data_IF_315075724402
#
_entry.id   IF_315075724402
#
_cell.length_a   1.000
_cell.length_b   1.000
_cell.length_c   1.000
_cell.angle_alpha   90.00
_cell.angle_beta   90.00
_cell.angle_gamma   90.00
#
_symmetry.space_group_name_H-M   'P 1'
#
loop_
_entity.id
_entity.type
_entity.pdbx_description
1 polymer ?
#
# COMPACT_ATOMS: atom_id res chain seq x y z
N UNK A 1 8.28 -4.87 -11.52
CA UNK A 1 9.06 -3.84 -10.78
C UNK A 1 7.81 -3.55 -10.19
N UNK A 2 7.97 -2.93 -9.26
CA UNK A 2 7.51 -2.06 -8.17
C UNK A 2 7.57 -0.87 -8.67
N UNK A 3 6.66 -0.10 -9.43
CA UNK A 3 6.80 1.93 -9.68
C UNK A 3 7.04 2.58 -8.40
N UNK A 4 7.24 3.68 -8.07
CA UNK A 4 7.74 4.53 -7.00
C UNK A 4 6.17 5.18 -6.29
N UNK A 5 5.32 5.09 -7.47
CA UNK A 5 3.81 5.41 -7.06
C UNK A 5 3.09 4.36 -6.13
N UNK A 6 3.21 2.88 -6.61
CA UNK A 6 2.75 2.02 -5.97
C UNK A 6 3.78 1.59 -4.58
N UNK A 7 5.27 1.65 -4.58
CA UNK A 7 5.45 1.71 -3.46
C UNK A 7 5.09 2.87 -2.36
N UNK A 8 4.53 3.84 -2.64
CA UNK A 8 4.31 4.79 -1.82
C UNK A 8 3.23 4.61 -0.79
N UNK A 9 2.45 3.99 -1.92
CA UNK A 9 1.12 3.42 -1.82
C UNK A 9 1.37 2.10 -0.47
N UNK A 10 2.12 1.17 -0.77
CA UNK A 10 2.69 0.36 -0.45
C UNK A 10 2.99 0.90 1.50
N UNK A 11 3.55 1.89 1.21
CA UNK A 11 4.23 2.39 2.61
C UNK A 11 2.97 3.29 3.49
N UNK A 12 1.82 3.84 2.47
CA UNK A 12 0.91 4.27 3.58
C UNK A 12 0.18 3.49 4.14
N UNK A 13 -0.79 1.80 3.14
CA UNK A 13 -0.67 0.98 3.80
C UNK A 13 -0.47 0.86 4.87
N UNK A 14 1.12 0.54 5.06
CA UNK A 14 1.73 -0.33 6.50
C UNK A 14 1.74 1.25 7.47
N UNK A 15 1.55 2.36 7.17
CA UNK A 15 1.65 3.52 8.26
C UNK A 15 0.47 3.52 9.35
N UNK A 16 -0.63 2.85 8.78
CA UNK A 16 -1.71 2.90 9.76
C UNK A 16 -2.23 1.23 9.54
N UNK A 17 -1.70 0.12 10.46
CA UNK A 17 -2.54 -1.37 10.51
C UNK A 17 -3.79 -1.56 10.96
N UNK A 18 -3.45 -0.13 11.68
CA UNK A 18 -5.52 -0.25 12.30
C UNK A 18 -6.25 0.36 11.32
N UNK A 19 -6.52 0.70 10.68
CA UNK A 19 -7.20 0.76 9.33
C UNK A 19 -7.58 0.15 8.35
N UNK A 20 -8.73 0.00 8.26
CA UNK A 20 -9.31 -1.28 6.70
C UNK A 20 -9.57 0.36 5.45
N UNK A 21 -8.09 0.03 5.09
CA UNK A 21 -8.08 1.21 3.69
C UNK A 21 -8.72 0.13 2.50
N UNK A 22 -9.84 1.09 2.26
CA UNK A 22 -10.66 0.84 0.98
C UNK A 22 -9.88 1.86 -0.38
N UNK A 23 -10.27 1.11 -1.20
CA UNK A 23 -10.04 2.52 -2.44
C UNK A 23 -10.13 4.26 -2.00
N UNK A 24 -11.37 4.18 -1.20
CA UNK A 24 -12.08 5.18 -1.41
C UNK A 24 -11.15 6.58 -0.29
N UNK A 25 -11.16 5.62 0.93
CA UNK A 25 -10.12 6.54 1.50
C UNK A 25 -9.22 6.35 1.91
N UNK A 26 -8.15 5.39 1.09
CA UNK A 26 -7.12 5.59 0.92
C UNK A 26 -6.77 6.69 -0.74
N UNK A 27 -7.60 7.07 -1.86
CA UNK A 27 -7.71 7.77 -2.46
C UNK A 27 -7.74 9.21 -1.92
N UNK A 28 -8.70 8.92 -0.77
CA UNK A 28 -8.60 10.81 0.23
C UNK A 28 -7.33 10.69 0.24
N UNK A 29 -6.72 9.92 1.38
CA UNK A 29 -5.23 10.20 1.95
C UNK A 29 -4.25 10.36 1.07
N UNK A 30 -4.15 9.67 -0.25
CA UNK A 30 -3.25 10.05 -1.28
C UNK A 30 -3.29 11.80 -1.70
N UNK A 31 -4.86 11.80 -1.94
CA UNK A 31 -4.86 13.34 -2.53
C UNK A 31 -4.61 14.24 -0.98
N UNK A 32 -5.08 13.68 -0.32
CA UNK A 32 -4.72 15.26 0.99
C UNK A 32 -2.94 15.12 1.60
N UNK A 33 -1.87 14.14 0.75
CA UNK A 33 -0.39 13.94 0.63
C UNK A 33 -0.01 14.57 -0.77
N UNK A 34 -0.93 14.39 -1.70
CA UNK A 34 -0.49 15.18 -2.73
C UNK A 34 0.42 14.05 -3.60
N UNK A 35 0.21 13.22 -3.37
CA UNK A 35 0.57 11.45 -3.63
C UNK A 35 0.16 11.52 -5.67
N UNK A 36 1.14 10.89 -6.30
CA UNK A 36 0.76 10.60 -7.28
C UNK A 36 0.28 9.73 -7.80
N UNK A 37 -0.87 9.26 -8.21
CA UNK A 37 -1.50 8.07 -8.63
C UNK A 37 -3.51 7.68 -8.42
N UNK A 38 -3.43 9.74 -7.69
CA UNK A 38 -4.85 9.49 -7.56
C UNK A 38 -5.85 9.18 -8.32
N UNK A 39 -7.54 8.60 -8.39
CA UNK A 39 -8.60 8.29 -9.35
C UNK A 39 -7.81 7.39 -9.82
N UNK A 40 -6.56 6.41 -9.14
CA UNK A 40 -6.19 5.33 -10.63
C UNK A 40 -5.83 3.86 -9.06
N UNK A 41 -6.08 4.59 -7.54
CA UNK A 41 -5.82 3.61 -6.85
C UNK A 41 -5.82 2.22 -6.85
N UNK A 42 -7.26 1.80 -6.88
CA UNK A 42 -7.59 0.51 -7.54
C UNK A 42 -6.72 -0.31 -8.00
N UNK A 43 -6.42 0.19 -10.01
CA UNK A 43 -5.42 -0.32 -10.47
C UNK A 43 -4.03 -0.52 -10.10
N UNK A 44 -3.45 0.26 -9.31
CA UNK A 44 -2.44 0.84 -8.49
C UNK A 44 -2.50 -1.16 -7.39
N UNK A 45 -3.35 -0.81 -6.67
CA UNK A 45 -3.56 -1.99 -5.84
C UNK A 45 -3.57 -3.34 -6.24
N UNK A 46 -4.40 -3.28 -7.23
CA UNK A 46 -4.36 -4.77 -8.04
C UNK A 46 -3.19 -5.09 -8.41
N UNK A 47 -2.18 -4.23 -9.19
CA UNK A 47 -0.68 -4.38 -9.31
C UNK A 47 -0.07 -5.23 -8.35
N UNK A 48 -0.06 -3.92 -7.36
CA UNK A 48 0.59 -4.83 -6.12
C UNK A 48 0.12 -6.30 -5.58
N UNK A 49 -0.91 -6.50 -5.79
CA UNK A 49 -1.69 -6.95 -5.35
C UNK A 49 -1.41 -8.66 -6.13
N UNK A 50 -1.00 -8.47 -7.57
CA UNK A 50 -0.42 -9.19 -8.61
C UNK A 50 0.74 -9.82 -8.33
N UNK A 51 1.53 -8.51 -7.48
CA UNK A 51 3.09 -8.52 -7.43
C UNK A 51 3.35 -9.36 -5.91
N UNK A 52 1.78 -9.86 -5.31
CA UNK A 52 2.40 -10.49 -4.17
C UNK A 52 2.11 -9.67 -3.23
N UNK A 53 2.39 -8.06 -2.84
CA UNK A 53 2.74 -7.36 -1.73
C UNK A 53 1.22 -6.79 -0.74
N UNK A 54 0.31 -7.12 -1.32
CA UNK A 54 -0.95 -6.32 -0.70
C UNK A 54 -1.57 -7.48 -0.99
N UNK A 55 -2.94 -7.07 0.09
CA UNK A 55 -4.00 -8.76 0.11
C UNK A 55 -5.04 -7.79 -0.18
N UNK A 56 -6.16 -8.40 -0.81
CA UNK A 56 -7.19 -7.46 -0.86
C UNK A 56 -8.34 -8.47 -0.27
N UNK A 57 -8.97 -7.94 0.54
CA UNK A 57 -9.85 -8.51 1.64
C UNK A 57 -11.07 -8.42 1.35
N UNK A 58 -12.29 -9.28 0.86
CA UNK A 58 -13.24 -9.45 0.85
C UNK A 58 -14.13 -8.57 1.81
N UNK A 59 -14.84 -7.70 1.82
CA UNK A 59 -16.21 -7.35 2.76
C UNK A 59 -17.45 -7.88 2.93
N UNK A 60 -18.06 -9.14 3.62
CA UNK A 60 -19.08 -9.59 3.31
C UNK A 60 -19.94 -9.51 4.33
N UNK A 61 -20.97 -9.26 4.09
CA UNK A 61 -21.82 -9.38 3.16
C UNK A 61 -22.13 -8.25 1.89
N UNK A 62 -21.63 -7.11 2.49
CA UNK A 62 -21.73 -5.66 2.47
C UNK A 62 -20.57 -4.73 2.76
N UNK A 63 -20.49 -3.73 2.16
CA UNK A 63 -19.24 -2.77 1.18
C UNK A 63 -18.31 -2.97 0.89
N UNK A 64 -17.73 -2.18 0.81
CA UNK A 64 -16.17 -2.06 0.10
C UNK A 64 -15.10 -3.21 0.67
N UNK A 65 -14.51 -3.84 -0.60
CA UNK A 65 -13.38 -4.33 0.24
C UNK A 65 -12.09 -3.53 0.50
N UNK A 66 -11.20 -4.44 1.55
CA UNK A 66 -10.10 -3.07 1.75
C UNK A 66 -8.62 -3.84 2.01
N UNK A 67 -7.71 -3.23 2.02
CA UNK A 67 -6.20 -3.77 1.36
C UNK A 67 -5.43 -3.64 2.83
N UNK A 68 -4.66 -4.86 2.64
CA UNK A 68 -3.72 -4.77 4.04
C UNK A 68 -2.30 -5.33 3.20
N UNK A 69 -1.41 -4.86 3.80
CA UNK A 69 0.00 -4.91 2.80
C UNK A 69 0.20 -6.50 3.17
N UNK A 70 0.73 -7.55 2.59
CA UNK A 70 1.20 -8.92 2.25
C UNK A 70 2.10 -9.12 3.73
N UNK A 71 2.19 -10.60 4.36
CA UNK A 71 3.95 -10.49 4.67
C UNK A 71 4.89 -10.33 3.26
N UNK A 72 4.96 -10.60 2.66
CA UNK A 72 5.85 -10.16 1.49
C UNK A 72 6.49 -8.57 1.33
N UNK A 73 5.35 -7.95 1.23
CA UNK A 73 5.13 -6.65 1.54
C UNK A 73 5.76 -5.85 2.50
N UNK A 74 5.39 -6.54 3.43
CA UNK A 74 5.90 -6.38 4.99
C UNK A 74 8.15 -6.44 4.90
N UNK A 75 7.74 -7.62 4.62
CA UNK A 75 9.58 -8.00 4.04
C UNK A 75 10.64 -6.76 3.37
N UNK A 76 9.90 -6.39 2.40
CA UNK A 76 10.05 -5.45 1.13
C UNK A 76 10.40 -4.45 2.09
N UNK A 77 9.51 -3.93 2.79
CA UNK A 77 9.59 -2.74 3.52
C UNK A 77 10.80 -2.87 4.47
N UNK A 78 10.39 -3.66 5.28
CA UNK A 78 12.22 -3.61 6.01
C UNK A 78 13.51 -3.91 5.48
N UNK A 79 13.59 -4.65 4.27
CA UNK A 79 14.67 -4.72 3.20
C UNK A 79 15.34 -3.18 3.37
N UNK A 80 14.12 -2.27 2.80
CA UNK A 80 14.55 -1.32 2.02
C UNK A 80 14.89 -0.05 3.54
N UNK A 81 14.17 -0.67 4.86
CA UNK A 81 14.55 0.19 5.67
C UNK A 81 15.48 0.22 6.62
N UNK A 82 16.36 -1.44 6.38
CA UNK A 82 17.98 -1.86 6.81
C UNK A 82 18.70 -0.90 6.12
N UNK A 83 18.81 -1.09 4.50
CA UNK A 83 19.37 -0.90 3.49
C UNK A 83 19.41 1.28 3.73
N UNK A 84 18.97 1.44 4.42
CA UNK A 84 19.21 3.15 4.89
C UNK A 84 19.61 3.23 6.01
N UNK A 85 19.62 2.18 7.02
CA UNK A 85 20.78 2.28 8.45
C UNK A 85 22.09 1.92 8.30
N UNK A 86 22.60 1.02 7.00
CA UNK A 86 23.81 0.95 7.15
C UNK A 86 24.57 1.74 6.79
N UNK A 87 24.50 2.98 6.25
CA UNK A 87 24.64 4.28 5.50
C UNK A 87 25.06 5.67 6.38
N UNK A 88 24.80 5.27 7.90
CA UNK A 88 24.94 6.41 8.51
C UNK A 88 27.02 6.41 8.56
N UNK A 89 27.57 7.39 8.09
CA UNK A 89 28.79 7.52 9.17
C UNK A 89 28.93 7.56 10.55
#
# INVERSE_FOLDING_TARGET
>A
MVTNTELNILKLLASRPDVNWTWYNLDRAMTSRKMDGVGNVARLVDNLSKAGLVDIVPRIPSGMDYYRVSAQGHKLLNEMGEQHQDNLP
#
